data_IF_145070645261
#
_entry.id   IF_145070645261
#
_cell.length_a   1.000
_cell.length_b   1.000
_cell.length_c   1.000
_cell.angle_alpha   90.00
_cell.angle_beta   90.00
_cell.angle_gamma   90.00
#
_symmetry.space_group_name_H-M   'P 1'
#
loop_
_entity.id
_entity.type
_entity.pdbx_description
1 polymer ?
#
# COMPACT_ATOMS: atom_id res chain seq x y z
N UNK A 1 21.73 10.55 -36.54
CA UNK A 1 20.30 11.19 -37.23
C UNK A 1 19.36 9.86 -37.26
N UNK A 2 19.75 8.65 -37.85
CA UNK A 2 18.41 7.22 -37.58
C UNK A 2 18.70 6.39 -36.36
N UNK A 3 20.24 6.21 -36.13
CA UNK A 3 20.25 5.92 -35.13
C UNK A 3 20.06 6.38 -33.43
N UNK A 4 19.91 7.57 -33.61
CA UNK A 4 19.64 7.82 -32.31
C UNK A 4 17.82 8.16 -32.44
N UNK A 5 17.36 7.93 -33.56
CA UNK A 5 15.81 7.59 -33.38
C UNK A 5 15.43 6.22 -33.07
N UNK A 6 16.21 5.48 -33.65
CA UNK A 6 16.19 3.82 -32.89
C UNK A 6 16.06 3.78 -31.61
N UNK A 7 17.07 4.47 -30.90
CA UNK A 7 17.89 4.69 -29.53
C UNK A 7 16.48 5.23 -29.17
N UNK A 8 16.00 6.22 -29.23
CA UNK A 8 14.78 6.92 -28.14
C UNK A 8 13.79 6.01 -28.23
N UNK A 9 13.33 5.37 -29.32
CA UNK A 9 12.08 4.77 -29.44
C UNK A 9 12.37 3.54 -28.88
N UNK A 10 13.70 3.23 -28.37
CA UNK A 10 13.88 1.79 -27.75
C UNK A 10 14.09 2.41 -26.42
N UNK A 11 14.22 3.50 -26.04
CA UNK A 11 14.03 4.15 -24.32
C UNK A 11 12.38 4.13 -24.14
N UNK A 12 11.69 4.92 -25.23
CA UNK A 12 10.45 5.38 -24.80
C UNK A 12 9.29 3.95 -24.97
N UNK A 13 9.53 2.37 -25.58
CA UNK A 13 9.46 1.74 -25.47
C UNK A 13 9.94 0.18 -24.23
N UNK A 14 11.05 0.59 -24.03
CA UNK A 14 11.79 0.09 -22.41
C UNK A 14 11.19 0.88 -21.38
N UNK A 15 10.75 2.16 -21.12
CA UNK A 15 10.33 3.09 -20.14
C UNK A 15 8.78 2.51 -19.97
N UNK A 16 7.87 2.58 -21.40
CA UNK A 16 6.75 1.89 -20.59
C UNK A 16 6.22 0.40 -20.56
N UNK A 17 7.06 0.03 -20.81
CA UNK A 17 7.39 -2.33 -20.61
C UNK A 17 7.63 -1.93 -19.33
N UNK A 18 8.89 -1.08 -19.15
CA UNK A 18 9.41 -1.48 -17.36
C UNK A 18 8.82 -1.05 -16.59
N UNK A 19 7.74 0.06 -16.86
CA UNK A 19 6.44 1.05 -15.87
C UNK A 19 5.45 0.20 -15.64
N UNK A 20 4.99 -0.78 -17.09
CA UNK A 20 3.86 -2.04 -16.91
C UNK A 20 4.28 -3.35 -15.59
N UNK A 21 6.38 -3.72 -16.29
CA UNK A 21 6.14 -4.56 -15.12
C UNK A 21 6.61 -4.15 -13.77
N UNK A 22 6.41 -3.08 -13.42
CA UNK A 22 6.84 -2.59 -12.19
C UNK A 22 5.50 -2.27 -11.67
N UNK A 23 4.52 -1.99 -12.52
CA UNK A 23 2.86 -1.99 -11.68
C UNK A 23 2.45 -3.65 -11.51
N UNK A 24 2.97 -4.15 -12.70
CA UNK A 24 2.64 -6.12 -12.83
C UNK A 24 3.66 -6.29 -11.04
N UNK A 25 4.81 -6.03 -11.29
CA UNK A 25 5.51 -6.84 -9.90
C UNK A 25 4.80 -6.35 -8.45
N UNK A 26 4.01 -5.19 -8.55
CA UNK A 26 3.27 -4.35 -7.35
C UNK A 26 2.27 -5.07 -7.29
N UNK A 27 1.53 -5.57 -7.96
CA UNK A 27 0.09 -6.10 -7.88
C UNK A 27 0.16 -7.65 -7.78
N UNK A 28 1.37 -8.29 -8.10
CA UNK A 28 1.27 -9.56 -8.18
C UNK A 28 2.70 -10.09 -7.19
N UNK A 29 2.96 -9.16 -7.02
CA UNK A 29 3.80 -9.86 -5.68
C UNK A 29 2.96 -10.26 -4.26
N UNK A 30 3.68 -11.52 -4.05
CA UNK A 30 2.86 -12.37 -2.67
C UNK A 30 2.93 -11.44 -1.25
N UNK A 31 3.79 -10.63 -1.49
CA UNK A 31 3.85 -9.90 -0.03
C UNK A 31 2.64 -9.16 0.00
N UNK A 32 2.26 -8.34 -0.94
CA UNK A 32 0.84 -7.31 -0.83
C UNK A 32 -0.29 -8.05 -1.10
N UNK A 33 -0.66 -9.78 -1.17
CA UNK A 33 -1.49 -10.30 -0.46
C UNK A 33 -2.07 -9.64 0.42
N UNK A 34 -3.26 -9.24 0.55
CA UNK A 34 -3.91 -9.40 1.67
C UNK A 34 -4.04 -10.41 2.59
N UNK A 35 -2.86 -10.77 3.68
CA UNK A 35 -3.37 -11.68 4.36
C UNK A 35 -3.66 -11.52 6.21
N UNK A 36 -5.06 -11.76 6.08
CA UNK A 36 -5.56 -11.87 7.59
C UNK A 36 -5.94 -12.97 8.41
N UNK A 37 -4.71 -13.97 7.86
CA UNK A 37 -3.80 -14.94 8.95
C UNK A 37 -3.26 -14.67 10.03
N UNK A 38 -3.56 -15.35 10.91
CA UNK A 38 -3.53 -15.09 12.39
C UNK A 38 -2.61 -16.07 12.80
N UNK A 39 -2.14 -17.19 12.22
CA UNK A 39 -1.96 -18.39 12.42
C UNK A 39 -0.46 -18.31 12.69
N UNK A 40 0.24 -17.59 12.63
CA UNK A 40 1.80 -17.26 13.25
C UNK A 40 1.90 -16.57 14.75
N UNK A 41 0.31 -15.91 15.26
CA UNK A 41 0.45 -15.11 16.48
C UNK A 41 0.45 -15.88 17.55
N UNK A 42 1.55 -15.13 18.50
CA UNK A 42 1.62 -15.66 19.65
C UNK A 42 0.53 -14.83 20.24
N UNK A 43 -0.50 -15.28 21.27
CA UNK A 43 -1.67 -14.76 22.03
C UNK A 43 -1.21 -14.68 23.68
N UNK A 44 -1.13 -13.61 24.16
CA UNK A 44 -0.90 -13.78 25.71
C UNK A 44 -1.31 -12.76 26.39
N UNK A 45 -1.54 -12.85 27.82
CA UNK A 45 -2.06 -11.43 28.04
C UNK A 45 -1.27 -11.62 29.22
N UNK A 46 -0.96 -10.20 29.34
CA UNK A 46 0.08 -9.55 29.70
C UNK A 46 -0.51 -8.43 30.35
N UNK A 47 0.09 -7.91 31.56
CA UNK A 47 0.05 -7.10 32.37
C UNK A 47 0.82 -4.95 31.81
N UNK A 48 0.28 -4.36 31.69
CA UNK A 48 0.93 -3.22 31.34
C UNK A 48 1.67 -2.54 32.59
N UNK A 49 3.28 -2.35 32.17
CA UNK A 49 4.11 -1.80 33.33
C UNK A 49 3.71 -0.48 33.40
N UNK A 50 3.84 0.24 32.20
CA UNK A 50 3.88 2.15 32.40
C UNK A 50 2.56 2.50 31.76
N UNK A 51 1.88 3.41 31.80
CA UNK A 51 0.88 3.65 30.86
C UNK A 51 1.28 4.33 29.76
N UNK A 52 0.52 4.07 28.27
CA UNK A 52 1.17 4.18 26.81
C UNK A 52 1.89 5.84 27.11
N UNK A 53 2.95 5.43 26.02
CA UNK A 53 3.65 7.25 25.79
C UNK A 53 3.32 6.77 24.29
N UNK A 54 2.79 8.10 24.43
CA UNK A 54 2.65 8.65 22.61
C UNK A 54 3.79 9.61 22.71
N UNK A 55 4.43 9.46 21.38
CA UNK A 55 5.72 10.38 20.94
C UNK A 55 5.60 10.55 19.24
N UNK A 56 6.31 11.37 18.75
CA UNK A 56 6.96 11.75 17.61
C UNK A 56 8.33 11.18 16.94
N UNK A 57 8.98 11.08 15.94
CA UNK A 57 9.75 10.97 16.06
C UNK A 57 10.15 11.55 14.28
N UNK A 58 11.24 12.70 14.30
CA UNK A 58 11.15 13.57 13.13
C UNK A 58 12.05 12.24 12.12
N UNK A 59 12.07 11.95 11.00
CA UNK A 59 12.95 11.23 10.19
C UNK A 59 13.27 12.29 9.04
N UNK A 60 13.56 13.45 9.18
CA UNK A 60 14.49 14.48 8.23
C UNK A 60 13.20 14.65 7.15
N UNK A 61 13.83 14.01 6.01
CA UNK A 61 13.14 14.21 4.43
C UNK A 61 11.75 13.18 4.25
N UNK A 62 11.77 12.44 4.99
CA UNK A 62 10.55 10.95 5.35
C UNK A 62 9.31 11.75 6.40
N UNK A 63 9.00 12.69 6.84
CA UNK A 63 8.13 13.58 7.66
C UNK A 63 8.78 13.22 9.01
N UNK A 64 7.29 13.31 9.81
CA UNK A 64 6.82 12.88 11.12
C UNK A 64 6.56 11.54 11.65
N UNK A 65 6.97 11.01 11.81
CA UNK A 65 6.45 9.48 12.62
C UNK A 65 5.80 9.39 14.16
N UNK A 66 4.26 9.26 14.03
CA UNK A 66 3.54 8.75 15.05
C UNK A 66 3.44 7.61 15.88
N UNK A 67 4.43 7.73 17.26
CA UNK A 67 3.96 6.28 17.89
C UNK A 67 3.66 5.89 19.24
N UNK A 68 3.12 4.75 19.46
CA UNK A 68 3.02 4.67 20.81
C UNK A 68 4.07 3.37 21.12
N UNK A 69 4.52 3.54 22.54
CA UNK A 69 5.26 2.51 23.26
C UNK A 69 4.85 2.39 24.64
N UNK A 70 4.64 0.83 24.44
CA UNK A 70 4.25 -0.18 25.43
C UNK A 70 5.55 -1.05 25.77
N UNK A 71 4.81 -0.82 27.64
CA UNK A 71 6.22 -2.00 28.28
C UNK A 71 5.20 -2.60 28.92
N UNK A 72 5.42 -4.14 29.20
CA UNK A 72 4.85 -5.00 29.95
C UNK A 72 5.81 -5.78 31.42
N UNK A 73 5.14 -5.66 32.12
CA UNK A 73 5.46 -6.67 33.29
C UNK A 73 6.30 -7.51 33.63
N UNK A 74 7.59 -7.69 33.04
CA UNK A 74 8.70 -8.83 33.19
C UNK A 74 9.09 -9.17 31.83
N UNK A 75 8.97 -8.15 30.99
CA UNK A 75 8.94 -8.15 29.38
C UNK A 75 10.25 -7.44 29.69
N UNK A 76 11.50 -7.89 29.08
CA UNK A 76 11.91 -6.04 28.71
C UNK A 76 12.42 -5.25 27.26
N UNK A 77 11.22 -6.05 26.66
CA UNK A 77 11.48 -5.42 25.38
C UNK A 77 10.69 -4.20 25.14
N UNK A 78 10.80 -3.32 24.91
CA UNK A 78 9.76 -2.09 24.24
C UNK A 78 9.25 -2.41 23.14
N UNK A 79 7.61 -2.52 23.27
CA UNK A 79 6.71 -2.79 22.18
C UNK A 79 6.56 -1.23 21.02
N UNK A 80 6.81 -1.09 20.11
CA UNK A 80 5.79 -0.12 19.74
C UNK A 80 5.12 -0.01 18.36
N UNK A 81 3.95 0.69 18.37
CA UNK A 81 2.99 0.90 17.63
C UNK A 81 2.71 1.89 16.67
N UNK A 82 3.37 1.88 15.57
CA UNK A 82 3.61 2.50 14.35
C UNK A 82 2.92 2.88 13.17
N UNK A 83 3.12 3.74 12.00
CA UNK A 83 2.48 4.18 10.93
C UNK A 83 0.88 3.29 11.04
N UNK A 84 0.75 2.69 9.59
CA UNK A 84 -0.82 1.90 9.43
C UNK A 84 -1.32 1.64 10.72
N UNK A 85 -0.92 0.60 11.74
CA UNK A 85 -1.19 0.43 13.11
C UNK A 85 -1.38 1.16 14.24
N UNK A 86 -0.89 2.60 13.71
CA UNK A 86 -0.89 3.51 14.81
C UNK A 86 -2.24 4.54 13.94
N UNK A 87 -2.57 4.05 13.05
CA UNK A 87 -3.64 5.06 12.18
C UNK A 87 -4.71 4.29 12.69
N UNK A 88 -5.06 2.95 13.24
CA UNK A 88 -6.16 2.23 13.18
C UNK A 88 -6.19 1.89 14.87
N UNK A 89 -5.49 2.47 15.65
CA UNK A 89 -5.22 3.03 17.10
C UNK A 89 -6.57 3.53 17.28
N UNK A 90 -7.64 3.11 18.61
CA UNK A 90 -8.78 3.67 18.89
C UNK A 90 -8.07 4.36 19.67
N UNK A 91 -7.30 5.82 18.87
CA UNK A 91 -6.96 6.94 20.51
C UNK A 91 -7.73 7.40 21.68
N UNK A 92 -8.99 7.87 21.79
CA UNK A 92 -9.71 8.04 21.98
C UNK A 92 -10.00 7.59 23.43
N UNK A 93 -10.07 5.99 23.34
CA UNK A 93 -10.27 5.02 24.06
C UNK A 93 -8.91 4.47 24.63
N UNK A 94 -7.96 4.44 23.96
CA UNK A 94 -6.63 3.83 24.10
C UNK A 94 -5.68 4.55 25.21
N UNK A 95 -6.13 5.99 25.34
CA UNK A 95 -5.74 7.23 26.58
C UNK A 95 -6.45 6.36 27.80
N UNK A 96 -6.88 5.72 27.92
CA UNK A 96 -7.72 5.45 29.03
C UNK A 96 -7.15 4.40 29.90
N UNK A 97 -6.31 3.56 29.12
CA UNK A 97 -5.67 2.48 29.44
C UNK A 97 -3.85 3.17 30.47
N UNK A 98 -4.12 2.77 31.49
CA UNK A 98 -3.34 2.80 32.82
C UNK A 98 -2.57 1.56 33.09
N UNK A 99 -1.31 2.25 33.83
CA UNK A 99 -0.49 1.00 34.55
C UNK A 99 -0.90 0.29 35.05
N UNK A 100 -0.71 -1.09 35.34
CA UNK A 100 -1.07 -2.29 35.87
C UNK A 100 -2.48 -2.92 35.49
N UNK A 101 -3.13 -2.26 33.77
CA UNK A 101 -4.06 -3.41 33.22
C UNK A 101 -3.60 -4.36 32.70
N UNK A 102 -4.52 -5.11 32.85
CA UNK A 102 -4.45 -6.59 32.33
C UNK A 102 -5.06 -6.39 30.56
N UNK A 103 -4.05 -6.79 29.50
CA UNK A 103 -4.13 -6.82 28.29
C UNK A 103 -4.38 -8.02 27.49
N UNK A 104 -5.22 -8.44 26.61
CA UNK A 104 -4.52 -9.49 25.93
C UNK A 104 -3.98 -8.98 24.34
N UNK A 105 -2.75 -9.36 24.09
CA UNK A 105 -2.27 -9.33 23.06
C UNK A 105 -1.90 -10.25 21.95
N UNK A 106 -1.66 -9.88 20.76
CA UNK A 106 -1.69 -10.59 19.58
C UNK A 106 0.11 -10.19 19.22
N UNK A 107 1.08 -10.84 18.95
CA UNK A 107 2.10 -10.61 18.52
C UNK A 107 2.75 -11.68 17.64
N UNK A 108 3.71 -10.82 16.80
CA UNK A 108 4.75 -11.66 15.76
C UNK A 108 6.34 -11.14 16.70
N UNK A 109 7.30 -11.54 17.00
CA UNK A 109 8.36 -11.25 17.41
C UNK A 109 8.18 -10.41 18.36
N UNK A 110 8.53 -9.03 17.90
CA UNK A 110 8.52 -7.52 18.74
C UNK A 110 7.59 -6.53 18.25
N UNK A 111 6.65 -7.21 17.22
CA UNK A 111 5.76 -6.55 16.67
C UNK A 111 4.27 -6.94 17.54
N UNK A 112 3.42 -5.98 17.89
CA UNK A 112 1.80 -5.66 18.71
C UNK A 112 0.90 -5.99 17.08
N UNK A 113 0.02 -6.74 16.81
CA UNK A 113 -0.67 -6.30 15.95
C UNK A 113 -2.22 -6.46 16.28
N UNK A 114 -2.68 -6.96 17.60
CA UNK A 114 -3.61 -7.43 18.16
C UNK A 114 -3.67 -6.57 19.46
N UNK A 115 -4.38 -5.70 20.41
CA UNK A 115 -4.64 -5.81 21.64
C UNK A 115 -6.01 -5.24 21.79
N UNK A 116 -6.39 -6.05 23.28
CA UNK A 116 -7.70 -5.64 23.55
C UNK A 116 -7.29 -5.49 25.36
N UNK A 117 -8.80 -4.94 25.59
CA UNK A 117 -8.84 -4.94 27.13
C UNK A 117 -10.67 -5.25 27.41
N UNK A 118 -10.89 -6.05 28.31
CA UNK A 118 -11.93 -6.36 28.74
C UNK A 118 -13.04 -6.68 27.58
N UNK A 119 -12.80 -7.17 26.75
CA UNK A 119 -13.61 -7.76 24.94
C UNK A 119 -13.78 -6.48 24.32
N UNK A 120 -12.84 -4.74 24.62
CA UNK A 120 -12.72 -3.89 23.83
C UNK A 120 -11.26 -4.10 23.36
N UNK A 121 -11.58 -3.87 21.76
CA UNK A 121 -10.23 -4.06 20.74
C UNK A 121 -9.67 -3.08 20.12
N UNK A 122 -8.84 -2.10 20.59
CA UNK A 122 -8.17 -0.82 20.41
C UNK A 122 -7.83 -1.03 19.25
N UNK A 123 -6.58 -2.08 18.92
CA UNK A 123 -5.81 -2.06 17.82
C UNK A 123 -6.54 -3.73 17.11
N UNK A 124 -6.98 -3.46 15.77
CA UNK A 124 -7.26 -4.76 14.92
C UNK A 124 -6.58 -4.66 13.49
N UNK A 125 -5.49 -5.71 14.22
CA UNK A 125 -4.86 -6.22 13.08
C UNK A 125 -5.41 -6.72 11.28
N UNK A 126 -6.76 -7.31 11.15
CA UNK A 126 -7.29 -7.71 10.11
C UNK A 126 -7.78 -6.03 9.70
N UNK A 127 -8.34 -5.47 10.19
CA UNK A 127 -8.75 -4.02 10.04
C UNK A 127 -7.30 -3.33 8.99
N UNK A 128 -6.28 -3.20 9.95
CA UNK A 128 -5.46 -2.78 9.28
C UNK A 128 -4.29 -3.19 8.19
N UNK A 129 -4.34 -4.87 8.32
CA UNK A 129 -3.54 -5.37 7.23
C UNK A 129 -4.92 -5.34 6.37
N UNK A 130 -5.78 -5.26 5.77
CA UNK A 130 -6.92 -5.19 4.94
C UNK A 130 -6.95 -3.68 3.89
N UNK A 131 -6.25 -2.41 4.97
CA UNK A 131 -6.63 -1.25 4.48
C UNK A 131 -4.88 -1.15 4.17
N UNK A 132 -3.98 -1.89 4.35
CA UNK A 132 -2.70 -1.80 3.70
C UNK A 132 -2.50 -2.76 2.30
N UNK A 133 -3.20 -3.50 2.28
CA UNK A 133 -3.50 -4.46 0.75
C UNK A 133 -3.94 -3.52 0.06
N UNK A 134 -5.27 -2.44 0.54
CA UNK A 134 -5.86 -1.99 -0.46
C UNK A 134 -5.75 -0.87 -0.86
N UNK A 135 -4.46 -0.16 -0.23
CA UNK A 135 -3.69 1.08 -0.71
C UNK A 135 -2.96 0.50 -2.25
N UNK A 136 -2.59 -0.49 -2.04
CA UNK A 136 -1.84 -1.15 -3.35
C UNK A 136 -2.36 -1.71 -4.09
N UNK A 137 -3.60 -1.87 -4.13
CA UNK A 137 -5.19 -1.90 -4.91
C UNK A 137 -5.27 -0.45 -5.41
N UNK A 138 -5.33 0.77 -4.87
CA UNK A 138 -5.73 1.88 -5.36
C UNK A 138 -4.67 2.49 -6.48
N UNK A 139 -3.25 2.17 -6.25
CA UNK A 139 -2.85 2.64 -7.04
C UNK A 139 -2.98 2.12 -7.95
N UNK A 140 -3.40 0.56 -8.61
CA UNK A 140 -3.69 0.07 -9.50
C UNK A 140 -4.99 0.32 -10.23
N UNK A 141 -6.04 0.76 -9.06
CA UNK A 141 -7.35 1.43 -9.42
C UNK A 141 -6.66 2.55 -10.54
N UNK A 142 -5.92 3.30 -10.23
CA UNK A 142 -5.23 4.68 -11.11
C UNK A 142 -4.69 4.71 -12.25
N UNK A 143 -4.66 2.84 -12.48
CA UNK A 143 -3.91 2.73 -13.56
C UNK A 143 -5.01 2.40 -14.49
N UNK A 144 -5.93 1.83 -14.16
CA UNK A 144 -7.25 1.31 -15.09
C UNK A 144 -7.62 2.42 -16.34
N UNK A 145 -7.99 3.69 -15.86
CA UNK A 145 -8.48 4.65 -16.47
C UNK A 145 -7.39 5.41 -17.39
N UNK A 146 -6.15 4.79 -17.34
CA UNK A 146 -5.09 5.54 -17.82
C UNK A 146 -4.78 4.55 -19.32
N UNK A 147 -5.31 3.10 -19.44
CA UNK A 147 -4.98 2.27 -20.29
C UNK A 147 -6.01 2.66 -21.55
N UNK A 148 -7.64 2.75 -21.29
CA UNK A 148 -8.42 3.18 -22.28
C UNK A 148 -7.67 4.65 -22.80
N UNK A 149 -7.45 5.64 -22.04
CA UNK A 149 -7.09 6.79 -22.97
C UNK A 149 -5.77 6.93 -23.99
N UNK A 150 -5.05 5.79 -23.47
CA UNK A 150 -3.49 5.72 -24.14
C UNK A 150 -4.22 4.53 -25.69
N UNK A 151 -5.52 3.79 -25.26
CA UNK A 151 -6.12 2.95 -26.26
C UNK A 151 -6.96 4.17 -27.64
N UNK A 152 -7.38 4.44 -26.79
CA UNK A 152 -8.79 6.21 -27.50
C UNK A 152 -7.86 6.47 -28.56
N UNK A 153 -6.79 7.43 -28.19
CA UNK A 153 -5.88 7.84 -28.90
C UNK A 153 -5.28 6.84 -30.21
N UNK A 154 -5.13 5.62 -30.61
CA UNK A 154 -5.28 4.80 -31.46
C UNK A 154 -6.08 4.94 -32.84
N UNK A 155 -7.97 5.67 -31.88
CA UNK A 155 -8.75 5.41 -32.73
C UNK A 155 -8.83 7.01 -33.51
N UNK A 156 -7.78 7.46 -33.34
CA UNK A 156 -7.42 9.02 -33.95
C UNK A 156 -7.50 9.50 -35.44
N UNK A 157 -8.10 9.78 -36.12
CA UNK A 157 -7.74 9.68 -37.76
C UNK A 157 -6.27 10.16 -37.92
N UNK A 158 -5.83 10.92 -37.45
CA UNK A 158 -4.54 11.64 -37.21
C UNK A 158 -4.12 11.23 -35.56
N UNK A 159 -2.93 10.65 -36.01
CA UNK A 159 -1.61 10.00 -34.94
C UNK A 159 -1.28 11.25 -34.31
N UNK A 160 -1.19 11.19 -32.95
CA UNK A 160 -1.06 12.34 -32.11
C UNK A 160 0.55 12.84 -32.59
N UNK A 161 1.34 13.35 -32.58
CA UNK A 161 2.65 13.72 -32.67
C UNK A 161 3.52 14.36 -31.61
N UNK A 162 4.60 14.13 -31.12
CA UNK A 162 5.32 15.07 -30.17
C UNK A 162 6.49 15.56 -31.13
N UNK A 163 6.78 16.63 -30.34
CA UNK A 163 7.53 17.69 -30.77
C UNK A 163 9.13 17.75 -29.97
N UNK A 164 10.07 17.44 -30.95
CA UNK A 164 11.14 16.88 -30.56
C UNK A 164 12.55 17.50 -31.06
N UNK A 165 13.33 18.57 -30.43
CA UNK A 165 14.44 19.67 -31.47
C UNK A 165 14.10 19.88 -32.56
N UNK A 166 12.92 20.23 -33.06
CA UNK A 166 12.31 21.32 -33.83
C UNK A 166 11.97 20.25 -34.52
N UNK A 167 11.94 18.45 -34.30
CA UNK A 167 10.79 17.77 -35.63
C UNK A 167 9.52 17.32 -34.92
N UNK A 168 8.56 16.66 -35.89
CA UNK A 168 7.52 16.22 -35.33
C UNK A 168 7.00 14.45 -35.72
N UNK A 169 7.06 13.60 -34.42
CA UNK A 169 7.74 12.41 -34.78
C UNK A 169 6.32 12.00 -34.50
N UNK A 170 5.86 10.71 -35.10
CA UNK A 170 4.31 10.25 -35.08
C UNK A 170 4.74 9.14 -33.81
N UNK A 171 3.58 9.62 -33.18
CA UNK A 171 3.71 8.33 -31.79
C UNK A 171 3.39 6.94 -32.37
N UNK A 172 4.06 5.84 -32.25
CA UNK A 172 3.85 4.72 -32.59
C UNK A 172 3.53 4.05 -31.15
N UNK A 173 2.19 3.16 -31.21
CA UNK A 173 1.66 1.95 -30.39
C UNK A 173 1.48 0.61 -31.51
N UNK A 174 2.54 -0.10 -30.92
CA UNK A 174 2.13 -1.28 -31.86
C UNK A 174 1.48 -2.63 -31.36
N UNK A 175 0.77 -3.71 -31.93
CA UNK A 175 -0.21 -4.67 -31.77
C UNK A 175 0.32 -5.35 -30.22
N UNK A 176 1.61 -5.00 -30.43
CA UNK A 176 1.87 -5.96 -28.85
C UNK A 176 1.97 -5.00 -27.90
N UNK A 177 1.92 -3.59 -28.14
CA UNK A 177 1.29 -2.84 -26.86
C UNK A 177 0.00 -3.02 -26.46
N UNK A 178 -0.41 -3.02 -27.43
CA UNK A 178 -1.97 -3.16 -26.87
C UNK A 178 -2.27 -4.53 -26.74
N UNK A 179 -2.13 -5.73 -26.34
CA UNK A 179 -1.91 -6.93 -26.17
C UNK A 179 -1.76 -6.93 -24.33
N UNK A 180 -0.26 -6.32 -24.24
CA UNK A 180 0.22 -6.01 -23.08
C UNK A 180 -0.66 -5.57 -22.02
N UNK A 181 -1.27 -4.38 -22.36
CA UNK A 181 -2.43 -3.31 -22.35
C UNK A 181 -3.84 -4.11 -21.61
N UNK A 182 -4.19 -4.79 -22.54
CA UNK A 182 -5.63 -5.41 -22.65
C UNK A 182 -5.11 -6.82 -21.35
N UNK A 183 -4.12 -7.41 -21.57
CA UNK A 183 -3.82 -8.78 -20.51
C UNK A 183 -3.48 -8.05 -19.16
N UNK A 184 -3.04 -6.85 -18.93
CA UNK A 184 -3.15 -6.06 -17.85
C UNK A 184 -4.27 -5.93 -17.40
N UNK A 185 -5.27 -5.26 -17.86
CA UNK A 185 -6.20 -4.73 -17.60
C UNK A 185 -7.30 -5.93 -16.78
N UNK A 186 -7.20 -7.32 -17.75
CA UNK A 186 -7.56 -8.84 -17.52
C UNK A 186 -7.44 -9.03 -16.36
N UNK A 187 -6.16 -8.82 -16.04
CA UNK A 187 -4.99 -9.90 -14.31
C UNK A 187 -5.67 -8.91 -13.41
N UNK A 188 -5.36 -7.49 -13.93
CA UNK A 188 -6.15 -6.15 -12.97
C UNK A 188 -8.03 -6.64 -12.32
N UNK A 189 -8.26 -6.90 -13.27
CA UNK A 189 -10.02 -7.06 -12.73
C UNK A 189 -10.13 -8.39 -12.20
N UNK A 190 -9.42 -9.23 -12.58
CA UNK A 190 -9.58 -10.81 -11.69
C UNK A 190 -8.95 -10.93 -10.60
N UNK A 191 -8.05 -10.00 -10.32
CA UNK A 191 -7.40 -10.30 -9.40
C UNK A 191 -7.46 -8.88 -8.19
N UNK A 192 -8.06 -8.21 -8.35
CA UNK A 192 -8.57 -7.24 -7.56
C UNK A 192 -10.09 -6.98 -6.75
N UNK A 193 -9.37 -6.70 -5.54
CA UNK A 193 -11.24 -7.17 -4.55
C UNK A 193 -11.76 -5.52 -4.98
N UNK A 194 -13.15 -6.23 -4.92
CA UNK A 194 -14.34 -5.05 -5.56
C UNK A 194 -13.91 -3.55 -4.77
N UNK A 195 -14.00 -2.18 -5.41
CA UNK A 195 -13.80 -1.08 -5.16
C UNK A 195 -14.29 -0.63 -4.24
N UNK A 196 -13.48 0.04 -2.83
CA UNK A 196 -13.95 0.13 -1.95
C UNK A 196 -13.67 1.92 -1.82
N UNK A 197 -14.59 2.74 -1.50
CA UNK A 197 -14.91 3.87 -0.95
C UNK A 197 -13.25 4.45 -0.14
N UNK A 198 -12.57 5.92 -0.27
CA UNK A 198 -11.85 6.39 0.41
C UNK A 198 -12.46 7.29 1.14
N UNK A 199 -12.88 7.27 2.53
CA UNK A 199 -13.43 8.06 3.42
C UNK A 199 -12.45 8.50 4.28
N UNK A 200 -11.55 9.98 4.59
CA UNK A 200 -10.85 10.33 5.43
C UNK A 200 -9.00 9.11 5.94
N UNK A 201 -8.73 9.08 4.21
CA UNK A 201 -7.45 7.51 3.95
C UNK A 201 -8.01 6.24 4.78
N UNK A 202 -8.93 5.90 4.80
CA UNK A 202 -9.84 4.59 5.12
C UNK A 202 -10.29 3.73 4.16
N UNK A 203 -10.20 2.82 3.78
CA UNK A 203 -11.06 2.49 3.16
C UNK A 203 -12.34 2.08 3.59
N UNK A 204 -13.84 2.21 3.57
CA UNK A 204 -15.09 1.40 3.83
C UNK A 204 -15.73 0.59 3.22
N UNK A 205 -16.15 -0.33 3.71
CA UNK A 205 -17.20 -1.53 3.14
C UNK A 205 -18.43 -1.03 3.60
#
# INVERSE_FOLDING_TARGET
>A
MYNEWLETKKEFRGGLILSSIMVFALLIWPGNKIDTSQENFIRETVILQSKPFFDEESHGKSGTEHFVKLNFTGDKREYRITGIDYNFLRYDDFIQIDSGDTLEIARTSNKIHSLSKNGFNYLNYTKAETNRGLVIYFIGYLFIPIIPICIFVQFFKKRPYYRYKNKLYPIQFDIITFIIFTATIIILTLNMPHFQIISSGEFYK
#
